data_IF_757986743314
#
_entry.id   IF_757986743314
#
_cell.length_a   1.000
_cell.length_b   1.000
_cell.length_c   1.000
_cell.angle_alpha   90.00
_cell.angle_beta   90.00
_cell.angle_gamma   90.00
#
_symmetry.space_group_name_H-M   'P 1'
#
loop_
_entity.id
_entity.type
_entity.pdbx_description
1 polymer ?
2 non-polymer ?
3 water ?
#
# COMPACT_ATOMS: atom_id res chain seq x y z
N UNK A 1 9.76 17.46 -8.75
CA UNK A 1 10.04 16.04 -8.64
C UNK A 1 10.14 15.62 -7.21
N UNK A 2 9.57 14.48 -6.93
CA UNK A 2 9.54 13.91 -5.60
C UNK A 2 8.60 12.74 -5.51
N UNK A 3 8.47 12.19 -4.32
CA UNK A 3 7.64 11.01 -4.00
C UNK A 3 7.29 11.01 -2.52
N UNK A 4 6.22 10.28 -2.11
CA UNK A 4 5.85 10.18 -0.69
C UNK A 4 6.89 9.32 0.02
N UNK A 5 7.38 9.78 1.19
CA UNK A 5 8.34 9.00 1.96
C UNK A 5 7.64 8.46 3.16
N UNK A 6 6.55 9.12 3.60
CA UNK A 6 5.78 8.58 4.72
C UNK A 6 4.24 8.93 4.59
N UNK A 7 3.36 7.93 4.41
CA UNK A 7 3.67 6.50 4.17
C UNK A 7 4.38 6.33 2.82
N UNK A 8 5.42 5.48 2.81
CA UNK A 8 6.22 5.27 1.60
C UNK A 8 5.32 5.00 0.36
N UNK A 9 5.56 5.74 -0.73
CA UNK A 9 4.85 5.56 -1.98
C UNK A 9 5.20 4.18 -2.56
N UNK A 10 4.23 3.56 -3.27
CA UNK A 10 4.31 2.25 -3.89
C UNK A 10 5.55 2.09 -4.79
N UNK A 11 5.78 3.08 -5.66
CA UNK A 11 6.87 3.06 -6.61
C UNK A 11 8.20 3.39 -5.91
N UNK A 12 8.16 4.16 -4.83
CA UNK A 12 9.36 4.48 -4.05
C UNK A 12 9.88 3.22 -3.36
N UNK A 13 9.00 2.46 -2.71
CA UNK A 13 9.35 1.22 -2.02
C UNK A 13 9.94 0.22 -3.00
N UNK A 14 9.37 0.10 -4.21
CA UNK A 14 9.88 -0.84 -5.22
C UNK A 14 11.27 -0.42 -5.68
N UNK A 15 11.51 0.86 -5.84
CA UNK A 15 12.80 1.38 -6.24
C UNK A 15 13.86 1.14 -5.15
N UNK A 16 13.60 1.58 -3.89
CA UNK A 16 14.54 1.43 -2.77
C UNK A 16 14.90 -0.03 -2.54
N UNK A 17 13.95 -0.99 -2.67
CA UNK A 17 14.19 -2.44 -2.41
C UNK A 17 15.17 -3.07 -3.41
N UNK A 18 15.27 -2.46 -4.59
CA UNK A 18 16.22 -2.88 -5.62
C UNK A 18 16.06 -4.28 -6.15
N UNK A 19 17.17 -4.80 -6.66
CA UNK A 19 17.24 -6.11 -7.29
C UNK A 19 16.72 -6.06 -8.72
N UNK A 20 16.36 -4.85 -9.23
CA UNK A 20 15.76 -4.63 -10.56
C UNK A 20 16.75 -4.27 -11.65
N UNK A 21 18.02 -3.99 -11.30
CA UNK A 21 19.03 -3.63 -12.29
C UNK A 21 19.52 -4.88 -13.08
N UNK A 22 19.74 -6.02 -12.40
CA UNK A 22 20.19 -7.29 -12.97
C UNK A 22 19.62 -8.47 -12.14
N UNK A 23 19.10 -9.58 -12.74
CA UNK A 23 18.90 -9.91 -14.16
C UNK A 23 17.94 -8.96 -14.87
N UNK A 24 18.05 -8.82 -16.22
CA UNK A 24 17.13 -7.91 -16.94
C UNK A 24 15.63 -8.33 -16.93
N UNK A 25 15.29 -9.62 -16.61
CA UNK A 25 13.90 -10.09 -16.59
C UNK A 25 13.19 -9.81 -15.23
N UNK A 26 13.90 -9.22 -14.27
CA UNK A 26 13.33 -8.83 -12.98
C UNK A 26 13.20 -9.90 -11.92
N UNK A 27 13.79 -11.09 -12.18
CA UNK A 27 13.75 -12.26 -11.28
C UNK A 27 14.53 -12.03 -9.96
N UNK A 28 15.28 -10.93 -9.88
CA UNK A 28 16.06 -10.56 -8.70
C UNK A 28 15.29 -9.68 -7.73
N UNK A 29 14.12 -9.20 -8.14
CA UNK A 29 13.25 -8.35 -7.33
C UNK A 29 12.57 -9.25 -6.27
N UNK A 30 12.90 -9.03 -4.96
CA UNK A 30 12.34 -9.90 -3.90
C UNK A 30 10.84 -9.77 -3.65
N UNK A 31 10.25 -8.56 -3.69
CA UNK A 31 8.82 -8.36 -3.45
C UNK A 31 8.02 -8.83 -4.68
N UNK A 32 7.02 -9.74 -4.47
CA UNK A 32 6.29 -10.31 -5.62
C UNK A 32 5.48 -9.27 -6.41
N UNK A 33 4.96 -8.24 -5.75
CA UNK A 33 4.21 -7.18 -6.42
C UNK A 33 5.14 -6.22 -7.15
N UNK A 34 6.33 -5.92 -6.62
CA UNK A 34 7.31 -5.12 -7.36
C UNK A 34 7.82 -5.93 -8.57
N UNK A 35 7.99 -7.26 -8.40
CA UNK A 35 8.44 -8.18 -9.46
C UNK A 35 7.40 -8.31 -10.55
N UNK A 36 6.12 -8.48 -10.18
CA UNK A 36 5.01 -8.60 -11.13
C UNK A 36 4.81 -7.30 -11.90
N UNK A 37 5.03 -6.14 -11.23
CA UNK A 37 4.93 -4.81 -11.81
C UNK A 37 6.01 -4.64 -12.92
N UNK A 38 7.27 -5.00 -12.60
CA UNK A 38 8.43 -4.94 -13.51
C UNK A 38 8.20 -5.82 -14.70
N UNK A 39 7.84 -7.09 -14.45
CA UNK A 39 7.63 -8.15 -15.43
C UNK A 39 6.45 -7.88 -16.32
N UNK A 40 5.45 -7.12 -15.86
CA UNK A 40 4.33 -6.74 -16.72
C UNK A 40 4.80 -5.76 -17.80
N UNK A 41 5.66 -4.77 -17.44
CA UNK A 41 6.14 -3.78 -18.42
C UNK A 41 7.14 -4.46 -19.37
N UNK A 42 8.07 -5.25 -18.83
CA UNK A 42 9.03 -6.07 -19.55
C UNK A 42 8.31 -6.95 -20.57
N UNK A 43 7.31 -7.77 -20.13
CA UNK A 43 6.55 -8.69 -20.98
C UNK A 43 5.78 -7.97 -22.05
N UNK A 44 5.21 -6.78 -21.73
CA UNK A 44 4.41 -5.93 -22.64
C UNK A 44 5.24 -5.44 -23.85
N UNK A 45 6.50 -5.00 -23.59
CA UNK A 45 7.42 -4.52 -24.63
C UNK A 45 7.79 -5.70 -25.55
N UNK A 46 8.10 -6.86 -24.97
CA UNK A 46 8.44 -8.05 -25.74
C UNK A 46 7.30 -8.42 -26.69
N UNK A 47 6.03 -8.34 -26.18
CA UNK A 47 4.81 -8.62 -26.96
C UNK A 47 4.68 -7.63 -28.13
N UNK A 48 5.24 -6.41 -28.00
CA UNK A 48 5.14 -5.37 -29.02
C UNK A 48 6.37 -5.34 -29.94
N UNK A 49 7.12 -6.44 -29.98
CA UNK A 49 8.29 -6.55 -30.84
C UNK A 49 9.57 -5.91 -30.33
N UNK A 50 9.60 -5.58 -29.03
CA UNK A 50 10.80 -5.05 -28.40
C UNK A 50 11.81 -6.17 -28.13
N UNK A 51 13.09 -5.80 -28.00
CA UNK A 51 14.21 -6.70 -27.68
C UNK A 51 14.33 -6.80 -26.17
N UNK A 52 15.10 -7.78 -25.66
CA UNK A 52 15.35 -7.91 -24.21
C UNK A 52 15.83 -6.56 -23.62
N UNK A 53 16.78 -5.85 -24.29
CA UNK A 53 17.27 -4.57 -23.78
C UNK A 53 16.16 -3.49 -23.76
N UNK A 54 15.35 -3.34 -24.83
CA UNK A 54 14.24 -2.36 -24.85
C UNK A 54 13.18 -2.69 -23.79
N UNK A 55 12.96 -4.00 -23.51
CA UNK A 55 12.03 -4.52 -22.50
C UNK A 55 12.58 -4.20 -21.13
N UNK A 56 13.86 -4.59 -20.84
CA UNK A 56 14.51 -4.26 -19.57
C UNK A 56 14.68 -2.76 -19.40
N UNK A 57 15.00 -1.98 -20.48
CA UNK A 57 15.12 -0.52 -20.39
C UNK A 57 13.78 0.15 -19.98
N UNK A 58 12.64 -0.27 -20.59
CA UNK A 58 11.34 0.28 -20.24
C UNK A 58 10.94 -0.10 -18.79
N UNK A 59 11.20 -1.37 -18.36
CA UNK A 59 10.86 -1.79 -17.00
C UNK A 59 11.73 -1.09 -15.95
N UNK A 60 13.01 -0.87 -16.27
CA UNK A 60 13.93 -0.21 -15.32
C UNK A 60 13.63 1.28 -15.22
N UNK A 61 13.13 1.90 -16.33
CA UNK A 61 12.75 3.31 -16.38
C UNK A 61 11.58 3.59 -15.44
N UNK A 62 10.66 2.64 -15.30
CA UNK A 62 9.49 2.74 -14.42
C UNK A 62 9.95 2.78 -12.94
N UNK A 63 10.91 1.94 -12.57
CA UNK A 63 11.46 1.86 -11.21
C UNK A 63 12.35 3.11 -10.89
N UNK A 64 13.36 3.39 -11.76
CA UNK A 64 14.31 4.51 -11.64
C UNK A 64 13.63 5.91 -11.52
N UNK A 65 12.54 6.14 -12.25
CA UNK A 65 11.84 7.43 -12.27
C UNK A 65 10.81 7.55 -11.16
N UNK A 66 11.11 7.03 -9.92
CA UNK A 66 10.20 7.05 -8.77
C UNK A 66 9.81 8.51 -8.33
N UNK A 67 10.64 9.51 -8.71
CA UNK A 67 10.39 10.93 -8.42
C UNK A 67 9.69 11.63 -9.62
N UNK A 68 9.43 10.93 -10.74
CA UNK A 68 8.78 11.53 -11.90
C UNK A 68 7.51 10.73 -12.34
N UNK A 69 6.64 10.41 -11.38
CA UNK A 69 5.32 9.82 -11.61
C UNK A 69 4.41 11.03 -11.83
N UNK A 70 4.56 11.62 -13.04
CA UNK A 70 3.96 12.91 -13.39
C UNK A 70 3.10 12.90 -14.67
N UNK A 71 2.25 13.95 -14.77
CA UNK A 71 1.35 14.23 -15.88
C UNK A 71 1.19 15.75 -16.03
N UNK A 72 1.26 16.27 -17.26
CA UNK A 72 1.08 17.70 -17.54
C UNK A 72 -0.40 18.03 -17.72
N UNK A 73 -0.91 18.94 -16.86
CA UNK A 73 -2.30 19.41 -16.88
C UNK A 73 -2.50 20.65 -17.77
N UNK A 74 -1.43 21.38 -18.09
CA UNK A 74 -1.56 22.63 -18.84
C UNK A 74 -1.96 23.77 -17.90
N UNK A 75 -2.40 24.93 -18.43
CA UNK A 75 -2.74 26.06 -17.53
C UNK A 75 -4.01 25.86 -16.71
N UNK A 76 -4.85 24.91 -17.11
CA UNK A 76 -6.14 24.67 -16.46
C UNK A 76 -6.04 23.46 -15.48
N UNK A 77 -5.04 23.51 -14.57
CA UNK A 77 -4.75 22.47 -13.57
C UNK A 77 -5.79 22.43 -12.43
N UNK A 78 -6.56 23.52 -12.21
CA UNK A 78 -7.61 23.56 -11.15
C UNK A 78 -8.93 22.93 -11.62
N UNK A 79 -9.06 22.66 -12.93
CA UNK A 79 -10.29 22.06 -13.46
C UNK A 79 -10.30 20.54 -13.15
N UNK A 80 -11.16 20.14 -12.20
CA UNK A 80 -11.32 18.77 -11.73
C UNK A 80 -11.70 17.81 -12.87
N UNK A 81 -12.63 18.23 -13.73
CA UNK A 81 -13.08 17.45 -14.89
C UNK A 81 -11.98 17.33 -15.93
N UNK A 82 -11.04 18.30 -16.00
CA UNK A 82 -9.93 18.23 -16.94
C UNK A 82 -8.94 17.15 -16.46
N UNK A 83 -8.66 17.09 -15.13
CA UNK A 83 -7.73 16.12 -14.51
C UNK A 83 -8.24 14.67 -14.58
N UNK A 84 -9.50 14.47 -14.18
CA UNK A 84 -10.14 13.17 -14.09
C UNK A 84 -10.51 12.61 -15.47
N UNK A 85 -10.62 13.46 -16.50
CA UNK A 85 -10.95 12.94 -17.83
C UNK A 85 -9.81 12.98 -18.82
N UNK A 86 -8.90 13.97 -18.71
CA UNK A 86 -7.86 14.11 -19.73
C UNK A 86 -6.45 13.87 -19.23
N UNK A 87 -6.14 14.30 -18.02
CA UNK A 87 -4.77 14.27 -17.51
C UNK A 87 -4.45 12.89 -16.93
N UNK A 88 -5.25 12.43 -15.93
CA UNK A 88 -5.08 11.12 -15.30
C UNK A 88 -6.48 10.37 -15.36
N UNK A 89 -6.97 9.99 -16.56
CA UNK A 89 -8.28 9.32 -16.60
C UNK A 89 -8.25 7.92 -15.96
N UNK A 90 -7.15 7.23 -16.12
CA UNK A 90 -6.94 5.87 -15.61
C UNK A 90 -5.43 5.71 -15.36
N UNK A 91 -5.00 4.51 -14.89
CA UNK A 91 -3.62 4.20 -14.52
C UNK A 91 -3.10 5.25 -13.52
N UNK A 92 -3.93 5.49 -12.49
CA UNK A 92 -3.70 6.48 -11.45
C UNK A 92 -2.40 6.28 -10.70
N UNK A 93 -2.02 5.01 -10.41
CA UNK A 93 -0.79 4.77 -9.66
C UNK A 93 0.44 5.02 -10.52
N UNK A 94 0.28 5.01 -11.87
CA UNK A 94 1.30 5.27 -12.87
C UNK A 94 1.34 6.76 -13.31
N UNK A 95 0.37 7.56 -12.84
CA UNK A 95 0.11 8.97 -13.24
C UNK A 95 -0.12 9.02 -14.78
N UNK A 96 -0.86 8.00 -15.28
CA UNK A 96 -1.30 7.81 -16.66
C UNK A 96 -0.12 7.78 -17.69
N UNK A 97 0.99 7.14 -17.31
CA UNK A 97 2.15 6.93 -18.17
C UNK A 97 1.95 5.59 -18.88
N UNK A 98 1.52 5.61 -20.15
CA UNK A 98 1.18 4.37 -20.88
C UNK A 98 1.98 4.15 -22.21
N UNK A 99 3.03 4.94 -22.49
CA UNK A 99 3.77 4.82 -23.76
C UNK A 99 5.24 4.48 -23.57
N UNK A 100 5.66 3.20 -23.66
CA UNK A 100 7.09 2.86 -23.48
C UNK A 100 8.02 3.48 -24.55
N UNK A 101 7.48 3.78 -25.74
CA UNK A 101 8.32 4.34 -26.79
C UNK A 101 8.56 5.85 -26.61
N UNK A 102 7.74 6.54 -25.80
CA UNK A 102 7.83 8.00 -25.64
C UNK A 102 8.16 8.40 -24.19
N UNK A 103 9.34 9.04 -23.98
CA UNK A 103 9.84 9.52 -22.67
C UNK A 103 10.09 11.00 -22.65
N UNK A 104 9.53 11.79 -21.69
CA UNK A 104 8.56 11.42 -20.64
C UNK A 104 7.18 11.07 -21.23
N UNK A 105 6.38 10.22 -20.56
CA UNK A 105 6.62 9.65 -19.23
C UNK A 105 6.77 8.13 -19.25
N UNK A 106 7.07 7.58 -20.43
CA UNK A 106 7.26 6.15 -20.66
C UNK A 106 6.05 5.32 -20.32
N UNK A 107 6.28 4.08 -19.87
CA UNK A 107 5.24 3.15 -19.43
C UNK A 107 5.48 2.74 -17.97
N UNK A 108 4.57 3.17 -17.08
CA UNK A 108 4.66 2.83 -15.65
C UNK A 108 3.40 2.02 -15.22
N UNK A 109 2.71 1.35 -16.20
CA UNK A 109 1.44 0.63 -16.00
C UNK A 109 1.59 -0.59 -15.08
N UNK A 110 2.82 -1.07 -14.90
CA UNK A 110 3.10 -2.18 -13.99
C UNK A 110 2.65 -1.86 -12.58
N UNK A 111 2.72 -0.57 -12.21
CA UNK A 111 2.38 -0.07 -10.88
C UNK A 111 0.85 -0.04 -10.58
N UNK A 112 -0.01 -0.30 -11.59
CA UNK A 112 -1.46 -0.34 -11.41
C UNK A 112 -2.02 -1.74 -11.36
N UNK A 113 -1.16 -2.75 -11.31
CA UNK A 113 -1.65 -4.12 -11.20
C UNK A 113 -2.21 -4.30 -9.79
N UNK A 114 -3.18 -5.20 -9.64
CA UNK A 114 -3.79 -5.46 -8.35
C UNK A 114 -3.19 -6.74 -7.76
N UNK A 115 -3.16 -6.78 -6.44
CA UNK A 115 -2.63 -7.87 -5.67
C UNK A 115 -2.21 -7.40 -4.29
N UNK A 116 -1.43 -8.27 -3.63
CA UNK A 116 -0.94 -8.13 -2.25
C UNK A 116 0.24 -7.11 -2.10
N UNK A 117 0.01 -5.84 -2.47
CA UNK A 117 0.99 -4.76 -2.33
C UNK A 117 1.35 -4.59 -0.86
N UNK A 118 2.65 -4.56 -0.57
CA UNK A 118 3.15 -4.40 0.80
C UNK A 118 2.75 -3.01 1.38
N UNK A 119 2.03 -3.01 2.51
CA UNK A 119 1.60 -1.75 3.10
C UNK A 119 2.43 -1.29 4.29
N UNK A 120 2.30 0.01 4.63
CA UNK A 120 2.80 0.58 5.87
C UNK A 120 1.80 0.11 6.92
N UNK A 121 2.28 -0.54 7.99
CA UNK A 121 1.42 -1.08 9.06
C UNK A 121 1.33 -0.04 10.15
N UNK A 122 0.16 0.57 10.36
CA UNK A 122 0.02 1.58 11.42
C UNK A 122 -0.75 0.93 12.62
N UNK A 123 -0.12 0.72 13.78
CA UNK A 123 -0.82 0.09 14.91
C UNK A 123 -1.82 1.04 15.56
N UNK A 124 -3.01 0.56 15.90
CA UNK A 124 -4.04 1.35 16.56
C UNK A 124 -3.80 1.36 18.07
N UNK A 125 -4.00 2.52 18.74
CA UNK A 125 -3.86 2.58 20.21
C UNK A 125 -5.09 1.91 20.81
N UNK A 126 -6.26 2.18 20.21
CA UNK A 126 -7.54 1.60 20.57
C UNK A 126 -8.34 1.37 19.29
N UNK A 127 -9.00 0.22 19.20
CA UNK A 127 -9.76 -0.22 18.03
C UNK A 127 -11.04 0.58 17.77
N UNK A 128 -11.39 1.53 18.68
CA UNK A 128 -12.61 2.34 18.61
C UNK A 128 -12.38 3.73 18.03
N UNK A 129 -11.12 4.12 17.75
CA UNK A 129 -10.81 5.43 17.13
C UNK A 129 -11.45 5.55 15.74
N UNK A 130 -11.97 6.74 15.41
CA UNK A 130 -12.60 7.03 14.13
C UNK A 130 -11.57 7.47 13.11
N UNK A 131 -10.57 8.26 13.58
CA UNK A 131 -9.48 8.79 12.76
C UNK A 131 -8.16 8.63 13.46
N UNK A 132 -7.09 8.48 12.68
CA UNK A 132 -5.74 8.34 13.20
C UNK A 132 -4.89 9.44 12.55
N UNK A 133 -4.29 10.35 13.35
CA UNK A 133 -3.45 11.38 12.75
C UNK A 133 -2.13 10.80 12.29
N UNK A 134 -1.72 11.11 11.08
CA UNK A 134 -0.39 10.69 10.61
C UNK A 134 0.31 11.92 10.09
N UNK A 135 1.61 11.99 10.33
CA UNK A 135 2.37 13.09 9.78
C UNK A 135 2.95 12.69 8.43
N UNK A 136 2.27 13.05 7.34
CA UNK A 136 2.71 12.84 5.96
C UNK A 136 4.05 13.53 5.71
N UNK A 137 4.94 12.84 5.02
CA UNK A 137 6.21 13.43 4.62
C UNK A 137 6.35 13.25 3.10
N UNK A 138 6.38 14.36 2.38
CA UNK A 138 6.58 14.36 0.93
C UNK A 138 8.03 14.87 0.66
N UNK A 139 8.80 14.05 -0.02
CA UNK A 139 10.18 14.32 -0.29
C UNK A 139 10.38 15.00 -1.66
N UNK A 140 10.69 16.32 -1.71
CA UNK A 140 10.94 16.96 -3.01
C UNK A 140 12.42 16.79 -3.43
N UNK A 141 12.67 16.17 -4.56
CA UNK A 141 14.06 15.97 -5.00
C UNK A 141 14.46 17.20 -5.84
N UNK A 142 13.46 17.89 -6.39
CA UNK A 142 13.55 19.17 -7.10
C UNK A 142 12.57 20.11 -6.42
N UNK A 143 13.00 21.34 -6.04
CA UNK A 143 12.15 22.32 -5.32
C UNK A 143 11.32 23.12 -6.31
N UNK A 144 9.99 23.05 -6.17
CA UNK A 144 9.06 23.77 -7.04
C UNK A 144 8.03 24.55 -6.25
N UNK A 145 7.96 25.87 -6.48
CA UNK A 145 7.00 26.73 -5.81
C UNK A 145 6.52 27.83 -6.78
N UNK A 146 5.24 28.28 -6.77
CA UNK A 146 4.12 27.85 -5.92
C UNK A 146 3.62 26.44 -6.31
N UNK A 147 3.03 25.73 -5.34
CA UNK A 147 2.52 24.37 -5.50
C UNK A 147 1.50 24.07 -4.42
N UNK A 148 0.66 23.05 -4.64
CA UNK A 148 -0.34 22.64 -3.65
C UNK A 148 -0.47 21.13 -3.68
N UNK A 149 -1.12 20.59 -2.64
CA UNK A 149 -1.32 19.16 -2.52
C UNK A 149 -2.79 18.84 -2.34
N UNK A 150 -3.15 17.65 -2.81
CA UNK A 150 -4.42 17.04 -2.62
C UNK A 150 -4.14 15.60 -2.11
N UNK A 151 -4.76 15.24 -0.98
CA UNK A 151 -4.59 13.90 -0.44
C UNK A 151 -5.95 13.24 -0.45
N UNK A 152 -6.02 12.02 -1.00
CA UNK A 152 -7.23 11.20 -1.08
C UNK A 152 -7.06 9.89 -0.36
N UNK A 153 -8.15 9.31 0.14
CA UNK A 153 -8.19 7.96 0.73
C UNK A 153 -9.17 7.14 -0.10
N UNK A 154 -8.95 5.83 -0.23
CA UNK A 154 -9.92 5.00 -0.96
C UNK A 154 -11.20 4.78 -0.12
N UNK A 155 -12.36 4.59 -0.81
CA UNK A 155 -13.66 4.31 -0.16
C UNK A 155 -13.54 2.97 0.62
N UNK A 156 -14.36 2.75 1.69
CA UNK A 156 -14.25 1.49 2.44
C UNK A 156 -14.44 0.18 1.61
N UNK A 157 -15.15 0.22 0.47
CA UNK A 157 -15.36 -0.99 -0.34
C UNK A 157 -14.23 -1.28 -1.36
N UNK A 158 -13.19 -0.42 -1.42
CA UNK A 158 -12.05 -0.67 -2.32
C UNK A 158 -11.27 -1.89 -1.81
N UNK A 159 -10.91 -2.77 -2.74
CA UNK A 159 -10.18 -4.01 -2.53
C UNK A 159 -8.88 -3.97 -3.33
N UNK A 160 -7.72 -3.83 -2.65
CA UNK A 160 -6.41 -3.74 -3.32
C UNK A 160 -6.07 -5.06 -4.09
N UNK A 161 -6.57 -6.22 -3.61
CA UNK A 161 -6.29 -7.51 -4.25
C UNK A 161 -6.86 -7.61 -5.64
N UNK A 162 -7.95 -6.85 -5.94
CA UNK A 162 -8.62 -6.99 -7.23
C UNK A 162 -8.92 -5.69 -7.99
N UNK A 163 -8.92 -4.53 -7.29
CA UNK A 163 -9.36 -3.27 -7.93
C UNK A 163 -8.28 -2.33 -8.37
N UNK A 164 -8.55 -1.67 -9.53
CA UNK A 164 -7.73 -0.59 -10.03
C UNK A 164 -8.12 0.64 -9.23
N UNK A 165 -7.17 1.50 -8.86
CA UNK A 165 -7.51 2.75 -8.18
C UNK A 165 -8.18 3.67 -9.21
N UNK A 166 -9.40 4.11 -8.94
CA UNK A 166 -10.16 5.05 -9.80
C UNK A 166 -10.55 6.27 -8.96
N UNK A 167 -10.83 7.42 -9.62
CA UNK A 167 -11.26 8.67 -8.97
C UNK A 167 -12.65 8.47 -8.26
N UNK A 168 -13.51 7.58 -8.80
CA UNK A 168 -14.81 7.23 -8.23
C UNK A 168 -14.64 6.44 -6.92
N UNK A 169 -13.45 5.86 -6.65
CA UNK A 169 -13.25 5.17 -5.37
C UNK A 169 -12.39 6.01 -4.41
N UNK A 170 -12.12 7.29 -4.73
CA UNK A 170 -11.30 8.12 -3.85
C UNK A 170 -12.08 9.26 -3.15
N UNK A 171 -11.82 9.46 -1.85
CA UNK A 171 -12.40 10.53 -1.03
C UNK A 171 -11.29 11.55 -0.72
N UNK A 172 -11.50 12.83 -1.08
CA UNK A 172 -10.56 13.92 -0.77
C UNK A 172 -10.55 14.19 0.75
N UNK A 173 -9.37 14.16 1.39
CA UNK A 173 -9.26 14.40 2.83
C UNK A 173 -8.32 15.60 3.09
N UNK A 174 -7.63 16.07 2.05
CA UNK A 174 -6.74 17.25 2.12
C UNK A 174 -6.64 17.95 0.77
N UNK A 175 -6.65 19.29 0.79
CA UNK A 175 -6.49 20.16 -0.37
C UNK A 175 -5.89 21.46 0.13
N UNK A 176 -4.78 21.88 -0.49
CA UNK A 176 -4.10 23.14 -0.20
C UNK A 176 -2.60 23.06 -0.10
N UNK A 177 -1.94 24.21 0.12
CA UNK A 177 -0.47 24.20 0.28
C UNK A 177 -0.05 23.45 1.51
N UNK A 178 1.11 22.84 1.42
CA UNK A 178 1.78 22.14 2.52
C UNK A 178 3.07 22.91 2.67
N UNK A 179 3.33 23.54 3.83
CA UNK A 179 4.57 24.34 3.95
C UNK A 179 5.82 23.48 3.81
N UNK A 180 6.80 24.04 3.09
CA UNK A 180 8.14 23.49 2.86
C UNK A 180 8.94 23.76 4.15
N UNK A 181 9.35 22.70 4.84
CA UNK A 181 10.06 22.79 6.12
C UNK A 181 11.40 22.04 6.07
N UNK A 182 12.22 22.21 7.11
CA UNK A 182 13.52 21.55 7.26
C UNK A 182 13.31 20.10 7.66
N UNK A 183 14.02 19.18 7.01
CA UNK A 183 13.93 17.78 7.37
C UNK A 183 14.44 17.57 8.80
N UNK A 184 13.86 16.61 9.50
CA UNK A 184 14.28 16.23 10.84
C UNK A 184 15.42 15.23 10.75
N UNK A 185 16.35 15.10 11.73
CA UNK A 185 17.42 14.06 11.61
C UNK A 185 16.86 12.65 11.32
N UNK A 186 15.62 12.41 11.76
CA UNK A 186 14.72 11.26 11.64
C UNK A 186 14.27 10.92 10.19
N UNK A 187 14.24 11.96 9.32
CA UNK A 187 13.71 11.96 7.96
C UNK A 187 14.00 10.73 7.12
N UNK A 188 12.93 10.30 6.43
CA UNK A 188 12.90 9.22 5.47
C UNK A 188 13.35 9.72 4.07
N UNK A 189 13.47 11.06 3.92
CA UNK A 189 13.90 11.80 2.73
C UNK A 189 15.38 12.14 2.85
N UNK A 190 16.16 11.93 1.78
CA UNK A 190 17.60 12.23 1.79
C UNK A 190 18.10 12.99 0.55
N UNK A 191 17.21 13.67 -0.18
CA UNK A 191 17.54 14.40 -1.40
C UNK A 191 18.15 15.79 -1.12
N UNK A 192 17.50 16.62 -0.28
CA UNK A 192 18.00 17.94 0.11
C UNK A 192 17.59 18.23 1.57
N UNK A 193 17.79 19.48 2.04
CA UNK A 193 17.53 19.88 3.42
C UNK A 193 16.01 20.04 3.71
N UNK A 194 15.18 20.05 2.65
CA UNK A 194 13.75 20.33 2.77
C UNK A 194 12.80 19.14 2.49
N UNK A 195 11.62 19.21 3.14
CA UNK A 195 10.49 18.27 3.01
C UNK A 195 9.17 19.04 3.09
N UNK A 196 8.10 18.39 2.64
CA UNK A 196 6.72 18.81 2.80
C UNK A 196 6.18 17.93 3.91
N UNK A 197 5.79 18.52 5.03
CA UNK A 197 5.36 17.73 6.17
C UNK A 197 4.10 18.30 6.79
N UNK A 198 3.10 17.44 7.02
CA UNK A 198 1.84 17.85 7.65
C UNK A 198 1.07 16.67 8.28
N UNK A 199 0.33 16.98 9.32
CA UNK A 199 -0.58 16.07 9.97
C UNK A 199 -1.91 16.10 9.20
N UNK A 200 -2.42 14.90 8.95
CA UNK A 200 -3.70 14.62 8.33
C UNK A 200 -4.34 13.54 9.17
N UNK A 201 -5.61 13.72 9.52
CA UNK A 201 -6.39 12.72 10.23
C UNK A 201 -6.81 11.70 9.19
N UNK A 202 -6.36 10.43 9.33
CA UNK A 202 -6.72 9.39 8.34
C UNK A 202 -7.92 8.63 8.86
N UNK A 203 -9.03 8.58 8.07
CA UNK A 203 -10.23 7.83 8.54
C UNK A 203 -9.87 6.36 8.69
N UNK A 204 -10.28 5.74 9.81
CA UNK A 204 -9.93 4.34 10.07
C UNK A 204 -10.64 3.43 9.03
N UNK A 205 -9.89 2.42 8.60
CA UNK A 205 -10.22 1.37 7.67
C UNK A 205 -9.93 0.05 8.36
N UNK A 206 -10.79 -0.94 8.14
CA UNK A 206 -10.67 -2.26 8.74
C UNK A 206 -9.98 -3.20 7.74
N UNK A 207 -9.62 -2.64 6.56
CA UNK A 207 -8.94 -3.36 5.47
C UNK A 207 -7.77 -2.56 4.95
N UNK A 208 -6.94 -3.20 4.09
CA UNK A 208 -5.84 -2.52 3.42
C UNK A 208 -6.48 -1.51 2.48
N UNK A 209 -5.93 -0.29 2.46
CA UNK A 209 -6.43 0.84 1.68
C UNK A 209 -5.29 1.55 0.98
N UNK A 210 -5.62 2.53 0.15
CA UNK A 210 -4.65 3.34 -0.60
C UNK A 210 -4.84 4.82 -0.25
N UNK A 211 -3.74 5.56 -0.19
CA UNK A 211 -3.70 7.00 -0.02
C UNK A 211 -3.15 7.56 -1.31
N UNK A 212 -3.92 8.41 -1.98
CA UNK A 212 -3.53 8.98 -3.26
C UNK A 212 -3.08 10.41 -3.04
N UNK A 213 -1.85 10.72 -3.44
CA UNK A 213 -1.25 12.03 -3.22
C UNK A 213 -0.91 12.64 -4.56
N UNK A 214 -1.47 13.84 -4.81
CA UNK A 214 -1.25 14.64 -5.99
C UNK A 214 -0.51 15.94 -5.56
N UNK A 215 0.69 16.17 -6.11
CA UNK A 215 1.48 17.37 -5.83
C UNK A 215 1.46 18.20 -7.12
N UNK A 216 0.63 19.25 -7.14
CA UNK A 216 0.44 20.09 -8.31
C UNK A 216 1.20 21.42 -8.23
N UNK A 217 1.91 21.76 -9.31
CA UNK A 217 2.60 23.03 -9.50
C UNK A 217 1.59 24.07 -10.05
N UNK A 218 1.53 25.26 -9.45
CA UNK A 218 0.69 26.35 -9.95
C UNK A 218 1.44 27.07 -11.06
N UNK A 219 1.43 26.54 -12.30
CA UNK A 219 2.13 27.21 -13.40
C UNK A 219 1.55 26.83 -14.78
N UNK A 220 1.79 27.65 -15.85
CA UNK A 220 1.23 27.32 -17.18
C UNK A 220 1.53 25.91 -17.69
N UNK A 221 2.68 25.31 -17.29
CA UNK A 221 3.03 23.92 -17.68
C UNK A 221 2.02 22.96 -16.98
N UNK A 222 1.75 23.24 -15.69
CA UNK A 222 0.77 22.49 -14.91
C UNK A 222 1.20 21.08 -14.61
N UNK A 223 2.53 20.87 -14.43
CA UNK A 223 3.00 19.53 -14.10
C UNK A 223 2.54 19.15 -12.72
N UNK A 224 1.93 17.98 -12.63
CA UNK A 224 1.47 17.39 -11.37
C UNK A 224 2.15 16.05 -11.11
N UNK A 225 2.37 15.71 -9.85
CA UNK A 225 2.97 14.44 -9.44
C UNK A 225 1.92 13.67 -8.66
N UNK A 226 1.65 12.42 -9.04
CA UNK A 226 0.61 11.56 -8.50
C UNK A 226 1.24 10.29 -7.96
N UNK A 227 1.01 9.95 -6.69
CA UNK A 227 1.56 8.75 -6.06
C UNK A 227 0.52 7.95 -5.27
N UNK A 228 0.57 6.61 -5.39
CA UNK A 228 -0.24 5.68 -4.61
C UNK A 228 0.59 5.26 -3.40
N UNK A 229 -0.03 5.20 -2.21
CA UNK A 229 0.62 4.70 -1.00
C UNK A 229 -0.29 3.65 -0.34
N UNK A 230 0.23 2.42 -0.16
CA UNK A 230 -0.48 1.28 0.47
C UNK A 230 -0.30 1.35 2.00
N UNK A 231 -1.45 1.28 2.75
CA UNK A 231 -1.50 1.42 4.21
C UNK A 231 -2.46 0.43 4.83
N UNK A 232 -2.20 0.06 6.09
CA UNK A 232 -3.07 -0.82 6.84
C UNK A 232 -2.96 -0.51 8.35
N UNK A 233 -4.08 -0.57 9.07
CA UNK A 233 -4.06 -0.41 10.51
C UNK A 233 -4.01 -1.80 11.19
N UNK A 234 -3.15 -1.95 12.19
CA UNK A 234 -3.08 -3.17 12.97
C UNK A 234 -3.98 -3.01 14.19
N UNK A 235 -4.90 -3.95 14.41
CA UNK A 235 -5.79 -3.90 15.57
C UNK A 235 -5.08 -4.34 16.82
N UNK A 236 -5.47 -3.76 17.94
CA UNK A 236 -4.96 -4.14 19.24
C UNK A 236 -5.64 -5.44 19.61
N UNK A 237 -4.86 -6.36 20.12
CA UNK A 237 -5.31 -7.67 20.56
C UNK A 237 -5.87 -7.59 21.99
N UNK A 238 -6.72 -8.56 22.33
CA UNK A 238 -7.34 -8.63 23.65
C UNK A 238 -8.77 -8.13 23.66
N UNK A 239 -9.35 -8.04 24.84
CA UNK A 239 -10.71 -7.58 25.08
C UNK A 239 -10.80 -6.08 24.86
N UNK A 240 -11.94 -5.63 24.36
CA UNK A 240 -12.24 -4.21 24.23
C UNK A 240 -12.44 -3.73 25.67
N UNK A 241 -11.61 -2.76 26.14
CA UNK A 241 -11.60 -2.26 27.52
C UNK A 241 -12.97 -1.86 28.06
N UNK A 242 -13.82 -1.28 27.20
CA UNK A 242 -15.14 -0.82 27.57
C UNK A 242 -16.07 -1.97 27.96
N UNK A 243 -15.77 -3.20 27.50
CA UNK A 243 -16.56 -4.39 27.82
C UNK A 243 -16.02 -5.11 29.10
N UNK A 244 -14.80 -4.78 29.53
CA UNK A 244 -14.11 -5.43 30.64
C UNK A 244 -14.68 -5.08 32.04
N UNK A 245 -15.25 -6.12 32.72
CA UNK A 245 -15.77 -6.05 34.09
C UNK A 245 -14.56 -6.26 34.98
N UNK A 246 -14.31 -5.28 35.84
CA UNK A 246 -13.16 -5.33 36.73
C UNK A 246 -13.56 -5.98 38.07
N UNK A 247 -12.68 -6.76 38.73
CA UNK A 247 -13.07 -7.36 40.02
C UNK A 247 -13.12 -6.32 41.15
N UNK A 248 -13.85 -6.57 42.25
CA UNK A 248 -13.78 -5.61 43.36
C UNK A 248 -12.44 -5.76 44.09
N UNK A 249 -11.89 -4.67 44.63
CA UNK A 249 -10.61 -4.69 45.36
C UNK A 249 -10.78 -5.52 46.63
N UNK A 250 -10.11 -6.69 46.65
CA UNK A 250 -10.19 -7.66 47.75
C UNK A 250 -8.84 -8.03 48.33
N UNK A 251 -8.88 -8.55 49.57
CA UNK A 251 -7.74 -9.06 50.34
C UNK A 251 -8.10 -10.48 50.76
N UNK A 252 -7.28 -11.46 50.40
CA UNK A 252 -7.58 -12.85 50.69
C UNK A 252 -6.41 -13.58 51.42
N UNK A 253 -6.74 -14.67 52.13
CA UNK A 253 -5.75 -15.51 52.82
C UNK A 253 -6.18 -17.00 52.79
N UNK A 254 -5.22 -17.90 53.01
CA UNK A 254 -5.45 -19.35 53.03
C UNK A 254 -4.22 -20.14 52.65
N UNK A 255 -4.23 -21.45 52.89
CA UNK A 255 -3.06 -22.29 52.58
C UNK A 255 -2.95 -22.67 51.08
N UNK A 256 -3.95 -22.36 50.24
CA UNK A 256 -3.86 -22.65 48.82
C UNK A 256 -3.69 -21.34 48.02
N UNK A 257 -2.44 -20.99 47.68
CA UNK A 257 -2.07 -19.76 46.99
C UNK A 257 -2.74 -19.59 45.60
N UNK A 258 -3.17 -20.70 44.96
CA UNK A 258 -3.84 -20.65 43.66
C UNK A 258 -5.29 -20.12 43.74
N UNK A 259 -5.88 -20.11 44.95
CA UNK A 259 -7.26 -19.71 45.20
C UNK A 259 -7.49 -18.18 45.06
N UNK A 260 -6.46 -17.36 45.28
CA UNK A 260 -6.60 -15.90 45.23
C UNK A 260 -5.42 -15.22 44.56
N UNK A 312 13.15 5.99 28.15
CA UNK A 312 13.41 4.59 28.51
C UNK A 312 13.35 3.64 27.29
N UNK A 313 13.64 2.33 27.50
CA UNK A 313 13.61 1.25 26.49
C UNK A 313 12.45 0.28 26.73
N UNK A 314 12.09 -0.50 25.71
CA UNK A 314 11.02 -1.51 25.79
C UNK A 314 11.53 -2.83 25.27
N UNK A 315 10.73 -3.91 25.37
CA UNK A 315 11.11 -5.24 24.84
C UNK A 315 11.24 -5.18 23.31
N UNK A 316 12.07 -6.05 22.72
CA UNK A 316 12.25 -6.10 21.27
C UNK A 316 11.02 -6.73 20.62
N UNK A 329 1.58 -23.58 20.25
CA UNK A 329 2.63 -24.02 21.17
C UNK A 329 2.42 -23.40 22.56
N UNK A 330 2.26 -22.06 22.60
CA UNK A 330 1.99 -21.29 23.82
C UNK A 330 0.54 -21.51 24.30
N UNK A 331 -0.35 -22.01 23.39
CA UNK A 331 -1.77 -22.25 23.65
C UNK A 331 -2.06 -23.70 24.07
N UNK A 332 -1.01 -24.44 24.46
CA UNK A 332 -1.18 -25.80 24.97
C UNK A 332 -1.43 -25.73 26.45
N UNK A 333 -2.32 -26.59 26.95
CA UNK A 333 -2.61 -26.68 28.37
C UNK A 333 -2.43 -28.11 28.87
N UNK A 334 -2.43 -28.26 30.21
CA UNK A 334 -2.30 -29.54 30.89
C UNK A 334 -3.43 -30.49 30.51
N UNK A 335 -4.59 -29.94 30.07
CA UNK A 335 -5.80 -30.69 29.72
C UNK A 335 -6.19 -30.58 28.21
N UNK A 336 -5.29 -30.04 27.36
CA UNK A 336 -5.55 -29.97 25.92
C UNK A 336 -4.29 -29.80 25.09
N UNK A 337 -4.18 -30.56 23.97
CA UNK A 337 -3.08 -30.43 23.00
C UNK A 337 -3.60 -29.66 21.77
N UNK A 338 -3.34 -28.35 21.72
CA UNK A 338 -3.78 -27.43 20.64
C UNK A 338 -3.04 -27.69 19.32
N UNK A 339 -1.70 -27.89 19.37
CA UNK A 339 -0.84 -28.13 18.21
C UNK A 339 -1.39 -29.28 17.33
N UNK A 340 -1.68 -30.44 17.95
CA UNK A 340 -2.23 -31.61 17.27
C UNK A 340 -3.67 -31.36 16.82
N UNK A 341 -4.48 -30.68 17.67
CA UNK A 341 -5.86 -30.36 17.29
C UNK A 341 -5.90 -29.38 16.10
N UNK A 342 -5.13 -28.28 16.17
CA UNK A 342 -5.06 -27.24 15.12
C UNK A 342 -4.48 -27.75 13.79
N UNK A 343 -3.72 -28.85 13.81
CA UNK A 343 -3.18 -29.41 12.58
C UNK A 343 -4.28 -30.19 11.87
N UNK A 344 -5.06 -30.97 12.62
CA UNK A 344 -6.19 -31.73 12.08
C UNK A 344 -7.30 -30.80 11.61
N UNK A 345 -7.50 -29.65 12.32
CA UNK A 345 -8.51 -28.63 12.00
C UNK A 345 -8.12 -27.86 10.73
N UNK A 346 -6.81 -27.60 10.51
CA UNK A 346 -6.32 -26.99 9.26
C UNK A 346 -6.62 -27.89 8.06
N UNK A 347 -6.49 -29.24 8.24
CA UNK A 347 -6.78 -30.26 7.23
C UNK A 347 -8.27 -30.31 6.95
N UNK A 348 -9.09 -30.08 7.99
CA UNK A 348 -10.54 -30.08 7.86
C UNK A 348 -10.98 -28.94 6.97
N UNK A 349 -10.39 -27.73 7.19
CA UNK A 349 -10.64 -26.51 6.42
C UNK A 349 -10.37 -26.78 4.93
N UNK A 350 -9.18 -27.35 4.63
CA UNK A 350 -8.80 -27.65 3.24
C UNK A 350 -9.76 -28.60 2.55
N UNK A 351 -10.23 -29.67 3.23
CA UNK A 351 -11.10 -30.68 2.59
C UNK A 351 -12.59 -30.37 2.66
N UNK A 352 -13.03 -29.36 3.44
CA UNK A 352 -14.47 -29.13 3.56
C UNK A 352 -14.88 -27.68 3.22
N UNK A 353 -13.99 -26.93 2.55
CA UNK A 353 -14.27 -25.59 2.01
C UNK A 353 -13.87 -25.57 0.54
N UNK A 354 -14.45 -24.65 -0.24
CA UNK A 354 -14.10 -24.51 -1.64
C UNK A 354 -14.82 -25.43 -2.61
N UNK A 355 -14.67 -25.13 -3.91
CA UNK A 355 -15.32 -25.84 -5.01
C UNK A 355 -14.81 -27.30 -5.15
N UNK A 356 -13.67 -27.67 -4.52
CA UNK A 356 -13.10 -29.01 -4.65
C UNK A 356 -13.15 -29.82 -3.35
N UNK A 357 -13.92 -29.33 -2.36
CA UNK A 357 -14.14 -29.97 -1.06
C UNK A 357 -14.66 -31.40 -1.28
N UNK A 358 -14.55 -32.28 -0.25
CA UNK A 358 -15.03 -33.66 -0.36
C UNK A 358 -16.52 -33.65 -0.12
N UNK A 359 -17.28 -34.25 -1.05
CA UNK A 359 -18.74 -34.29 -0.88
C UNK A 359 -19.24 -35.72 -0.72
N UNK A 360 -18.88 -36.61 -1.65
CA UNK A 360 -19.41 -37.97 -1.66
C UNK A 360 -18.38 -39.04 -1.88
N UNK A 361 -17.23 -38.70 -2.48
CA UNK A 361 -16.23 -39.67 -2.90
C UNK A 361 -15.64 -40.55 -1.78
N UNK A 362 -15.53 -40.04 -0.56
CA UNK A 362 -15.01 -40.79 0.60
C UNK A 362 -16.07 -41.68 1.26
N UNK A 363 -17.29 -41.72 0.71
CA UNK A 363 -18.45 -42.38 1.29
C UNK A 363 -19.27 -43.16 0.26
N UNK A 364 -19.13 -42.79 -1.03
CA UNK A 364 -19.90 -43.35 -2.13
C UNK A 364 -19.00 -44.08 -3.11
N UNK A 365 -19.46 -45.27 -3.50
CA UNK A 365 -18.82 -46.14 -4.49
C UNK A 365 -19.84 -46.35 -5.60
N UNK A 366 -19.41 -46.17 -6.86
CA UNK A 366 -20.27 -46.33 -8.03
C UNK A 366 -19.63 -47.27 -9.06
N UNK A 367 -20.45 -47.76 -10.00
CA UNK A 367 -19.97 -48.57 -11.11
C UNK A 367 -20.91 -48.41 -12.31
N UNK A 368 -20.37 -48.53 -13.51
CA UNK A 368 -21.14 -48.44 -14.75
C UNK A 368 -21.87 -49.75 -15.04
N UNK A 369 -23.21 -49.70 -15.19
CA UNK A 369 -24.02 -50.89 -15.48
C UNK A 369 -24.42 -50.91 -16.95
X LIG B 1 10.54 18.53 -10.59
X LIG C 1 6.80 3.42 27.54
#
# INVERSE_FOLDING_TARGET
HGYITFPIARQRRCNVQGGFWWPPDGSGIPDPMCRAAYQNVYNKVLQQGGTIDQAASAAQYMFQQDNEYAALAGPNYLDQNHIRNNVVPNYLCAAHATTWRIRPFGDKTGMDVSGSWTPTVIPLQDNTVSTVPIEFEFCPTAIHEPSFFEIYITVPSFNVYTDQVTWQQLINIFTGPIPLVQRRPDSQCNANNLVYRTTVGIPVRQTQFVLYVRWQRNDPVGEGFYNCADVIFAHRLGINEEDKIRPPKMKCKGNDKDCYKHHHRHNRYENDYENNYENYENYENNYENNYENNYENNYEYEYEYDRNNREHYHKCKHHSCMQHNYYERQYNTKDFNYVEWNDDYSDYIENHTGINRDMCDSTTKCCYK
ZN ZN
ZN ZN
#
